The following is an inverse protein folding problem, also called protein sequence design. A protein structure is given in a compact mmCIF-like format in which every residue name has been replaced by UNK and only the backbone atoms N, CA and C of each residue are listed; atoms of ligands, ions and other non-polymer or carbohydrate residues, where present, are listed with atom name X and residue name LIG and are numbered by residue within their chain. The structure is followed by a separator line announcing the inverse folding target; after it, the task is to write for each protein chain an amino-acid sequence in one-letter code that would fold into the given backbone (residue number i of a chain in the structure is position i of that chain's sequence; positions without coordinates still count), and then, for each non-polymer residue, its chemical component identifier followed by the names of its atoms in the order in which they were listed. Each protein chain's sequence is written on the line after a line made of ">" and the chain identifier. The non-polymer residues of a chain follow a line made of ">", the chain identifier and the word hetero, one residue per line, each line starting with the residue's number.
data_IF_087974214225
#
_entry.id   IF_087974214225
#
_cell.length_a   1.000
_cell.length_b   1.000
_cell.length_c   1.000
_cell.angle_alpha   90.00
_cell.angle_beta   90.00
_cell.angle_gamma   90.00
#
_symmetry.space_group_name_H-M   'P 1'
#
loop_
_entity.id
_entity.type
_entity.pdbx_description
1 polymer ?
#
# COMPACT_ATOMS: atom_id res chain seq x y z
N UNK A 1 -59.16 -13.98 38.66
CA UNK A 1 -57.61 -13.30 37.77
C UNK A 1 -56.49 -13.76 38.29
N UNK A 2 -56.04 -14.48 37.95
CA UNK A 2 -54.33 -15.06 38.60
C UNK A 2 -53.38 -14.82 37.70
N UNK A 3 -52.62 -14.26 38.20
CA UNK A 3 -51.15 -13.38 37.66
C UNK A 3 -49.98 -14.36 36.87
N UNK A 4 -49.79 -14.25 35.35
CA UNK A 4 -48.79 -15.09 34.97
C UNK A 4 -47.42 -15.30 35.59
N UNK A 5 -46.92 -16.67 36.32
CA UNK A 5 -45.65 -17.03 37.26
C UNK A 5 -44.71 -16.32 36.37
N UNK A 6 -43.96 -14.95 36.27
CA UNK A 6 -42.47 -14.88 35.75
C UNK A 6 -41.71 -15.98 35.39
N UNK A 7 -40.86 -16.33 34.20
CA UNK A 7 -39.55 -16.71 34.78
C UNK A 7 -38.78 -16.51 34.46
N UNK A 8 -38.10 -16.60 35.94
CA UNK A 8 -36.95 -15.62 36.78
C UNK A 8 -35.43 -16.11 35.98
N UNK A 9 -34.49 -15.16 35.88
CA UNK A 9 -33.42 -14.99 35.58
C UNK A 9 -32.66 -16.63 35.47
N UNK A 10 -32.55 -16.83 36.63
CA UNK A 10 -31.99 -18.03 38.04
C UNK A 10 -32.71 -19.49 37.40
N UNK A 11 -33.81 -19.33 36.42
CA UNK A 11 -34.20 -20.75 35.80
C UNK A 11 -33.64 -20.65 34.78
N UNK A 12 -33.05 -19.74 33.66
CA UNK A 12 -32.91 -19.64 32.54
C UNK A 12 -31.05 -20.15 32.36
N UNK A 13 -30.78 -19.51 33.74
CA UNK A 13 -29.31 -19.50 33.97
C UNK A 13 -28.76 -21.16 34.50
N UNK A 14 -29.62 -21.89 35.53
CA UNK A 14 -29.56 -23.39 35.73
C UNK A 14 -29.95 -24.49 35.12
N UNK A 15 -30.33 -23.73 33.78
CA UNK A 15 -30.57 -24.81 32.41
C UNK A 15 -29.51 -24.98 31.18
N UNK A 16 -28.77 -23.77 31.44
CA UNK A 16 -28.04 -24.06 30.57
C UNK A 16 -26.46 -24.82 31.20
N UNK A 17 -26.43 -24.80 32.45
CA UNK A 17 -24.80 -25.51 33.43
C UNK A 17 -25.12 -27.42 32.68
N UNK A 18 -26.01 -27.48 32.84
CA UNK A 18 -26.16 -29.29 32.16
C UNK A 18 -25.79 -30.00 31.64
N UNK A 19 -25.88 -29.26 30.48
CA UNK A 19 -25.77 -29.82 29.06
C UNK A 19 -24.39 -29.90 28.07
N UNK A 20 -23.36 -29.10 29.64
CA UNK A 20 -22.28 -28.08 28.80
C UNK A 20 -20.79 -29.30 28.91
N UNK A 21 -20.69 -29.63 29.84
CA UNK A 21 -19.85 -30.45 30.46
C UNK A 21 -19.17 -31.70 29.24
N UNK A 22 -19.53 -31.91 28.35
CA UNK A 22 -19.33 -32.83 27.24
C UNK A 22 -18.93 -32.00 25.96
N UNK A 23 -19.31 -30.64 26.01
CA UNK A 23 -18.80 -29.71 24.36
C UNK A 23 -17.76 -28.87 24.52
N UNK A 24 -17.31 -29.21 25.73
CA UNK A 24 -15.83 -27.99 26.18
C UNK A 24 -14.72 -28.74 25.40
N UNK A 25 -14.98 -29.53 25.37
CA UNK A 25 -13.44 -30.51 24.50
C UNK A 25 -13.08 -30.30 23.03
N UNK A 26 -14.28 -29.58 22.64
CA UNK A 26 -14.31 -29.97 20.82
C UNK A 26 -15.02 -28.38 20.40
N UNK A 27 -15.83 -27.46 21.31
CA UNK A 27 -16.48 -26.23 21.03
C UNK A 27 -14.72 -24.99 21.23
N UNK A 28 -14.08 -24.71 21.69
CA UNK A 28 -12.99 -23.45 22.07
C UNK A 28 -12.94 -22.78 21.04
N UNK A 29 -12.84 -22.94 19.74
CA UNK A 29 -12.24 -22.01 18.30
C UNK A 29 -13.51 -21.91 17.46
N UNK A 30 -14.85 -22.08 18.14
CA UNK A 30 -16.01 -21.41 17.22
C UNK A 30 -16.46 -20.11 17.35
N UNK A 31 -15.47 -19.31 17.15
CA UNK A 31 -16.11 -17.96 17.14
C UNK A 31 -17.43 -17.42 15.90
N UNK A 32 -18.18 -17.01 16.77
CA UNK A 32 -19.54 -16.52 15.74
C UNK A 32 -19.59 -16.28 14.84
N UNK A 33 -19.48 -17.56 13.61
CA UNK A 33 -19.46 -17.41 12.17
C UNK A 33 -21.15 -17.51 12.15
N UNK A 34 -21.65 -16.89 11.31
CA UNK A 34 -22.36 -16.41 10.65
C UNK A 34 -22.74 -17.98 9.73
N UNK A 35 -23.82 -18.66 9.66
CA UNK A 35 -23.70 -19.73 8.53
C UNK A 35 -24.20 -18.87 6.81
N UNK A 36 -23.38 -18.91 6.37
CA UNK A 36 -23.17 -18.27 4.60
C UNK A 36 -22.21 -17.14 4.70
N UNK A 37 -21.65 -16.55 5.09
CA UNK A 37 -21.01 -15.84 5.49
C UNK A 37 -18.91 -16.28 5.31
N UNK A 38 -18.46 -16.80 3.95
CA UNK A 38 -17.38 -16.86 3.71
C UNK A 38 -16.53 -15.33 4.09
N UNK A 39 -16.10 -15.32 5.05
CA UNK A 39 -15.26 -13.55 4.85
C UNK A 39 -14.34 -13.67 4.15
N UNK A 40 -14.24 -12.79 3.83
CA UNK A 40 -12.62 -12.60 3.05
C UNK A 40 -11.49 -13.06 3.82
N UNK A 41 -10.86 -13.92 3.02
CA UNK A 41 -9.56 -14.71 3.50
C UNK A 41 -9.04 -13.57 3.91
N UNK A 42 -7.95 -14.31 5.08
CA UNK A 42 -6.96 -13.62 5.83
C UNK A 42 -5.71 -13.43 4.56
N UNK A 43 -5.66 -14.19 3.79
CA UNK A 43 -4.48 -14.58 3.06
C UNK A 43 -4.98 -13.79 1.56
N UNK A 44 -6.24 -12.72 1.61
CA UNK A 44 -6.45 -11.55 0.58
C UNK A 44 -5.73 -10.75 0.74
N UNK A 45 -4.74 -10.21 1.82
CA UNK A 45 -4.20 -9.69 2.63
C UNK A 45 -3.03 -9.06 1.52
N UNK A 46 -2.24 -10.54 1.45
CA UNK A 46 -0.82 -10.98 0.44
C UNK A 46 -1.15 -11.10 -0.70
N UNK A 47 -2.30 -11.69 -0.88
CA UNK A 47 -2.56 -11.89 -2.76
C UNK A 47 -3.23 -10.91 -3.64
N UNK A 48 -3.60 -10.24 -2.96
CA UNK A 48 -4.50 -8.67 -4.13
C UNK A 48 -3.30 -8.40 -4.48
N UNK A 49 -3.49 -8.15 -5.72
CA UNK A 49 -3.21 -7.26 -6.71
C UNK A 49 -3.37 -6.33 -7.21
N UNK A 50 -2.78 -5.11 -7.55
CA UNK A 50 -3.25 -3.86 -8.33
C UNK A 50 -2.49 -3.52 -9.53
N UNK A 51 -3.10 -3.51 -10.17
CA UNK A 51 -2.98 -3.34 -11.60
C UNK A 51 -1.96 -2.52 -11.97
N UNK A 52 -0.82 -2.28 -12.17
CA UNK A 52 0.33 -1.47 -12.73
C UNK A 52 -0.40 -0.75 -14.02
N UNK A 53 -0.80 -1.44 -15.26
CA UNK A 53 -1.54 -0.88 -16.53
C UNK A 53 -2.25 -0.29 -16.18
N UNK A 54 -3.14 1.04 -16.55
CA UNK A 54 -3.84 1.66 -16.96
C UNK A 54 -4.21 2.97 -17.71
N UNK A 55 -5.26 3.30 -17.30
CA UNK A 55 -5.45 4.93 -17.84
C UNK A 55 -5.06 6.20 -16.97
N UNK A 56 -4.95 5.58 -15.83
CA UNK A 56 -4.81 6.47 -14.85
C UNK A 56 -2.97 5.71 -13.79
N UNK A 57 -2.33 6.44 -13.54
CA UNK A 57 -1.21 5.50 -12.36
C UNK A 57 -2.05 4.61 -11.10
N UNK A 58 -2.06 3.70 -10.91
CA UNK A 58 -2.23 2.98 -9.56
C UNK A 58 -1.79 4.22 -8.45
N UNK A 59 -1.73 4.02 -7.10
CA UNK A 59 -1.69 4.64 -5.78
C UNK A 59 -2.44 6.07 -5.78
N UNK A 60 -3.53 6.65 -6.70
CA UNK A 60 -4.15 7.81 -6.85
C UNK A 60 -5.37 7.41 -6.19
N UNK A 61 -5.99 6.64 -7.22
CA UNK A 61 -7.17 5.91 -6.61
C UNK A 61 -7.58 4.96 -6.10
N UNK A 62 -6.59 3.96 -6.08
CA UNK A 62 -6.45 2.92 -5.10
C UNK A 62 -6.51 2.91 -3.78
N UNK A 63 -7.62 2.02 -3.11
CA UNK A 63 -7.71 2.08 -1.77
C UNK A 63 -6.51 2.60 -0.90
N UNK A 64 -6.57 3.16 0.62
CA UNK A 64 -5.69 3.04 1.64
C UNK A 64 -4.86 1.68 1.95
N UNK A 65 -3.78 1.81 1.50
CA UNK A 65 -2.84 1.04 1.86
C UNK A 65 -2.14 1.18 3.22
N UNK A 66 -1.66 0.08 4.04
CA UNK A 66 -1.17 -0.42 5.31
C UNK A 66 0.22 0.19 5.73
N UNK A 67 0.91 0.39 4.54
CA UNK A 67 2.62 0.98 4.42
C UNK A 67 2.53 1.83 3.22
N UNK A 68 3.40 3.04 3.70
CA UNK A 68 4.16 4.04 2.48
C UNK A 68 5.81 4.24 2.74
N UNK A 69 6.01 4.18 1.58
CA UNK A 69 6.93 5.22 1.41
C UNK A 69 6.79 6.32 0.32
N UNK A 70 7.50 7.44 0.93
CA UNK A 70 8.18 8.75 -0.23
C UNK A 70 9.38 8.74 -0.26
N UNK A 71 9.90 9.03 -2.27
CA UNK A 71 11.17 9.02 -1.77
C UNK A 71 11.11 10.43 -2.97
N UNK A 72 12.06 10.93 -2.72
CA UNK A 72 12.42 12.30 -4.02
C UNK A 72 13.88 11.64 -4.71
N UNK A 73 14.14 12.04 -5.85
CA UNK A 73 14.99 11.77 -6.18
C UNK A 73 15.98 13.30 -7.14
N UNK A 74 17.21 13.50 -7.42
CA UNK A 74 17.74 14.15 -7.62
C UNK A 74 18.50 13.31 -8.98
N UNK A 75 18.61 14.14 -10.37
CA UNK A 75 19.32 13.86 -11.55
C UNK A 75 20.68 13.94 -10.86
N UNK A 76 21.69 13.35 -11.22
CA UNK A 76 23.22 12.77 -11.06
C UNK A 76 23.73 14.48 -11.83
N UNK A 77 24.77 14.96 -12.04
CA UNK A 77 25.48 16.06 -13.15
C UNK A 77 25.25 15.41 -14.24
N UNK A 78 25.32 15.74 -15.47
CA UNK A 78 25.55 15.25 -16.82
C UNK A 78 24.48 14.22 -17.00
N UNK A 79 23.29 13.97 -15.97
CA UNK A 79 22.38 13.29 -16.95
C UNK A 79 21.20 13.95 -17.13
N UNK A 80 21.21 13.66 -18.15
CA UNK A 80 19.77 14.28 -19.41
C UNK A 80 18.62 13.86 -19.66
N UNK A 81 18.20 13.88 -20.55
CA UNK A 81 16.88 13.48 -20.68
C UNK A 81 16.97 11.59 -21.26
N UNK A 82 18.22 11.44 -21.80
CA UNK A 82 18.44 10.32 -22.03
C UNK A 82 18.26 9.20 -20.73
N UNK A 83 19.23 9.56 -20.19
CA UNK A 83 19.30 9.14 -18.94
C UNK A 83 18.39 8.99 -18.09
N UNK A 84 17.04 9.65 -18.06
CA UNK A 84 15.78 10.06 -17.19
C UNK A 84 15.10 8.93 -17.57
N UNK A 85 15.26 8.86 -19.26
CA UNK A 85 14.28 8.28 -19.84
C UNK A 85 14.42 6.58 -19.70
N UNK A 86 16.02 6.42 -19.45
CA UNK A 86 16.69 5.30 -19.30
C UNK A 86 16.14 4.55 -17.66
N UNK A 87 16.10 5.33 -16.91
CA UNK A 87 15.93 5.09 -15.48
C UNK A 87 14.47 4.55 -15.33
N UNK A 88 13.47 5.37 -16.16
CA UNK A 88 11.98 5.45 -15.88
C UNK A 88 11.33 3.81 -16.33
N UNK A 89 12.09 3.31 -17.74
CA UNK A 89 12.06 2.14 -18.17
C UNK A 89 12.17 1.20 -17.45
N UNK A 90 13.64 1.09 -16.63
CA UNK A 90 13.92 0.25 -14.94
C UNK A 90 12.88 0.48 -14.58
N UNK A 91 12.56 1.21 -13.90
CA UNK A 91 11.82 1.71 -12.38
C UNK A 91 10.30 0.79 -13.39
N UNK A 92 9.81 1.15 -14.26
CA UNK A 92 8.40 0.59 -14.87
C UNK A 92 8.64 -0.43 -14.57
N UNK A 93 9.37 -1.07 -15.60
CA UNK A 93 9.33 -3.05 -15.41
C UNK A 93 9.96 -3.26 -14.35
N UNK A 94 10.51 -3.06 -13.25
CA UNK A 94 10.62 -3.72 -11.87
C UNK A 94 9.56 -3.03 -11.35
N UNK A 95 8.76 -2.11 -11.43
CA UNK A 95 7.24 -1.96 -10.74
C UNK A 95 6.13 -2.69 -11.57
N UNK A 96 6.05 -2.92 -12.72
CA UNK A 96 4.89 -3.67 -13.16
C UNK A 96 5.87 -5.11 -12.38
N UNK A 97 6.33 -5.84 -12.19
CA UNK A 97 7.13 -7.10 -12.12
C UNK A 97 6.13 -7.34 -10.30
N UNK A 98 6.88 -6.03 -9.78
CA UNK A 98 6.70 -6.30 -8.20
C UNK A 98 5.22 -6.00 -7.53
N UNK A 99 4.45 -4.99 -8.32
CA UNK A 99 3.16 -5.35 -8.65
C UNK A 99 2.07 -6.67 -9.02
N UNK A 100 2.87 -7.30 -9.92
CA UNK A 100 1.93 -8.50 -10.24
C UNK A 100 2.63 -9.50 -9.01
N UNK A 101 3.71 -9.14 -8.34
CA UNK A 101 4.02 -10.86 -7.58
C UNK A 101 5.06 -11.19 -7.92
N UNK A 102 5.88 -11.14 -8.85
CA UNK A 102 6.67 -11.53 -9.84
C UNK A 102 8.59 -10.56 -9.22
N UNK A 103 9.12 -11.50 -9.20
CA UNK A 103 10.84 -10.94 -9.19
C UNK A 103 11.31 -10.02 -9.94
N UNK A 104 11.67 -8.28 -9.49
CA UNK A 104 11.94 -7.67 -10.61
C UNK A 104 13.61 -8.16 -10.90
N UNK A 105 14.34 -7.44 -12.02
CA UNK A 105 15.31 -7.53 -12.62
C UNK A 105 16.48 -7.76 -11.27
N UNK A 106 17.59 -8.60 -10.50
CA UNK A 106 18.39 -7.80 -9.78
C UNK A 106 17.68 -7.85 -8.22
N UNK A 107 16.58 -8.72 -8.26
CA UNK A 107 15.99 -9.07 -7.05
C UNK A 107 16.65 -9.27 -6.02
N UNK A 108 16.39 -8.78 -4.56
CA UNK A 108 17.64 -8.84 -3.39
C UNK A 108 16.73 -9.98 -2.43
N UNK A 109 15.44 -9.91 -2.85
CA UNK A 109 14.80 -11.51 -2.31
C UNK A 109 14.07 -10.96 -0.61
N UNK A 110 14.12 -9.43 -0.51
CA UNK A 110 13.52 -9.36 1.29
C UNK A 110 12.19 -9.73 1.08
N UNK A 111 11.13 -9.51 0.45
CA UNK A 111 9.49 -9.93 0.13
C UNK A 111 9.51 -11.15 -0.55
N UNK A 112 10.60 -12.27 -0.29
CA UNK A 112 10.41 -13.54 -0.85
C UNK A 112 9.36 -14.12 -0.02
N UNK A 113 8.40 -15.21 -0.73
CA UNK A 113 7.45 -15.81 -0.08
C UNK A 113 5.72 -14.87 0.07
N UNK A 114 6.04 -13.57 -0.45
CA UNK A 114 4.94 -12.67 -0.36
C UNK A 114 4.48 -12.25 -1.30
N UNK A 115 3.00 -12.36 -1.33
CA UNK A 115 2.22 -11.71 -2.75
C UNK A 115 2.59 -10.38 -2.58
N UNK A 116 1.59 -9.78 -3.90
CA UNK A 116 1.95 -8.88 -3.68
C UNK A 116 1.39 -7.87 -3.08
N UNK A 117 0.61 -8.00 -2.16
CA UNK A 117 0.49 -7.30 -1.21
C UNK A 117 0.00 -5.80 -1.55
N UNK A 118 -1.17 -5.59 -2.80
CA UNK A 118 -1.46 -4.10 -2.92
C UNK A 118 -0.77 -3.47 -3.08
N UNK A 119 0.60 -4.34 -3.72
CA UNK A 119 1.62 -2.72 -4.26
C UNK A 119 1.34 -1.83 -4.84
N UNK A 120 1.68 -0.70 -5.43
CA UNK A 120 1.39 0.60 -5.79
C UNK A 120 2.73 1.09 -5.66
N UNK A 121 3.29 1.53 -7.12
CA UNK A 121 4.28 2.52 -7.24
C UNK A 121 3.98 4.18 -8.23
N UNK A 122 3.88 4.98 -7.76
CA UNK A 122 3.47 6.06 -8.61
C UNK A 122 4.58 7.13 -9.00
N UNK A 123 4.56 7.36 -10.20
CA UNK A 123 6.55 8.48 -10.02
C UNK A 123 5.74 9.47 -10.62
N UNK A 124 6.32 10.68 -10.15
CA UNK A 124 6.00 11.87 -10.30
C UNK A 124 7.12 12.88 -10.80
N UNK A 125 6.81 14.08 -11.25
CA UNK A 125 7.91 14.85 -12.17
C UNK A 125 8.07 16.24 -10.85
N UNK A 126 9.28 16.71 -10.30
CA UNK A 126 9.48 18.03 -9.69
C UNK A 126 9.76 19.26 -10.71
N UNK A 127 9.68 20.47 -10.97
CA UNK A 127 10.12 21.34 -11.65
C UNK A 127 11.60 21.14 -12.55
N UNK A 128 12.32 20.57 -11.76
CA UNK A 128 13.88 20.69 -11.68
C UNK A 128 14.16 19.98 -13.02
N UNK A 129 13.12 19.01 -12.84
CA UNK A 129 13.19 18.05 -14.03
C UNK A 129 13.03 18.28 -15.20
N UNK A 130 12.28 19.60 -15.58
CA UNK A 130 11.88 19.75 -16.74
C UNK A 130 13.11 20.72 -17.24
N UNK A 131 13.97 21.37 -16.75
CA UNK A 131 15.31 22.22 -16.77
C UNK A 131 16.54 21.39 -17.00
N UNK A 132 16.63 20.19 -16.09
CA UNK A 132 17.56 19.25 -16.41
C UNK A 132 18.00 18.66 -17.75
N UNK A 133 16.50 18.21 -18.20
CA UNK A 133 16.26 17.00 -19.62
C UNK A 133 15.95 18.07 -20.58
N UNK A 134 16.16 19.15 -20.77
CA UNK A 134 15.74 20.12 -21.61
C UNK A 134 14.42 19.92 -21.97
N UNK A 135 13.42 19.67 -21.44
CA UNK A 135 12.07 20.09 -21.31
C UNK A 135 11.20 20.74 -20.83
N UNK A 136 12.10 22.02 -20.95
CA UNK A 136 10.99 23.48 -19.78
C UNK A 136 10.12 23.54 -21.18
N UNK A 137 9.67 23.98 -22.09
CA UNK A 137 8.72 23.89 -22.66
C UNK A 137 7.35 22.59 -22.57
N UNK A 138 7.86 21.47 -21.76
CA UNK A 138 6.94 20.89 -21.50
C UNK A 138 6.17 20.97 -20.08
N UNK A 139 6.87 21.53 -19.54
CA UNK A 139 6.50 21.93 -17.28
C UNK A 139 4.54 22.19 -17.88
N UNK A 140 4.15 21.62 -17.14
CA UNK A 140 2.60 22.34 -17.02
C UNK A 140 3.04 23.21 -16.16
N UNK A 141 1.81 24.15 -16.64
CA UNK A 141 1.04 25.30 -16.45
C UNK A 141 0.79 25.19 -14.92
N UNK A 142 0.12 24.09 -14.41
CA UNK A 142 0.09 23.83 -13.00
C UNK A 142 0.74 23.40 -12.12
N UNK A 143 2.48 23.06 -13.04
CA UNK A 143 3.24 22.85 -11.55
C UNK A 143 4.14 24.16 -11.10
N UNK A 144 3.37 24.73 -10.60
CA UNK A 144 3.53 26.39 -10.26
C UNK A 144 4.70 26.23 -8.91
N UNK A 145 5.65 27.17 -8.75
CA UNK A 145 6.46 27.25 -7.39
C UNK A 145 5.25 27.55 -6.28
N UNK A 146 5.44 26.55 -5.04
CA UNK A 146 4.37 27.35 -3.97
C UNK A 146 4.78 28.31 -3.03
N UNK A 147 3.76 29.96 -2.85
CA UNK A 147 4.22 30.78 -2.49
C UNK A 147 4.32 30.28 -0.83
N UNK A 148 5.20 31.14 -0.37
CA UNK A 148 5.55 31.08 1.09
C UNK A 148 4.53 31.20 1.98
N UNK A 149 4.26 30.28 2.78
CA UNK A 149 3.03 30.69 3.72
C UNK A 149 3.55 31.33 5.20
N UNK A 150 3.12 31.84 6.04
CA UNK A 150 3.67 32.65 7.15
C UNK A 150 4.13 31.72 8.27
N UNK A 151 3.12 30.76 8.25
CA UNK A 151 3.50 29.51 9.40
C UNK A 151 4.60 28.22 8.75
N UNK A 152 5.31 28.53 7.34
CA UNK A 152 6.00 27.41 6.95
C UNK A 152 7.04 27.40 7.70
N UNK A 153 7.50 26.21 8.10
CA UNK A 153 8.72 25.57 8.97
C UNK A 153 9.58 24.59 8.50
N UNK A 154 9.39 24.40 6.53
CA UNK A 154 10.16 23.56 5.96
C UNK A 154 11.87 23.39 6.15
N UNK A 155 11.73 22.16 6.16
CA UNK A 155 13.78 21.90 5.69
C UNK A 155 13.79 21.60 4.43
N UNK A 156 14.63 22.90 3.78
CA UNK A 156 14.98 22.49 2.70
C UNK A 156 15.80 21.74 2.09
N UNK A 157 16.49 20.75 2.84
CA UNK A 157 16.90 19.61 2.76
C UNK A 157 16.20 18.18 2.48
N UNK A 158 15.03 18.78 2.80
CA UNK A 158 13.37 17.42 2.50
C UNK A 158 12.08 17.75 1.76
N UNK A 159 13.07 19.03 1.13
CA UNK A 159 12.02 19.70 -0.07
C UNK A 159 12.48 19.36 -1.31
N UNK A 160 11.67 19.79 -2.32
CA UNK A 160 11.27 19.54 -4.24
C UNK A 160 12.36 18.11 -4.64
N UNK A 161 13.16 18.25 -5.18
CA UNK A 161 13.50 16.75 -5.90
C UNK A 161 12.99 16.68 -7.81
N UNK A 162 13.73 16.52 -8.64
CA UNK A 162 13.72 16.36 -9.83
C UNK A 162 12.31 14.92 -9.77
N UNK A 163 12.42 13.98 -9.29
CA UNK A 163 11.50 12.86 -9.72
C UNK A 163 11.05 12.36 -8.40
N UNK A 164 9.92 12.15 -8.31
CA UNK A 164 9.08 11.88 -7.08
C UNK A 164 8.46 10.46 -6.98
N UNK A 165 8.20 9.54 -5.79
CA UNK A 165 7.96 8.13 -6.03
C UNK A 165 7.24 7.74 -4.78
N UNK A 166 6.09 7.28 -5.12
CA UNK A 166 4.80 7.05 -3.67
C UNK A 166 5.33 5.72 -4.03
N UNK A 167 4.95 4.84 -2.89
CA UNK A 167 5.18 3.14 -2.22
C UNK A 167 4.51 3.07 -1.61
N UNK A 168 3.50 2.42 -1.99
CA UNK A 168 2.37 1.83 -0.82
C UNK A 168 1.65 -0.03 -1.06
N UNK A 169 1.92 -0.37 -0.02
CA UNK A 169 1.66 -2.05 0.19
C UNK A 169 0.63 -1.86 1.50
N UNK A 170 0.11 -3.23 1.80
CA UNK A 170 -0.09 -3.84 2.92
C UNK A 170 0.56 -4.70 3.89
N UNK A 171 1.59 -4.80 3.46
CA UNK A 171 2.87 -5.42 4.14
C UNK A 171 4.21 -4.58 3.85
N UNK A 172 4.70 -4.69 5.12
CA UNK A 172 5.94 -3.47 4.97
C UNK A 172 7.49 -3.87 4.38
N UNK A 173 7.47 -5.39 4.20
CA UNK A 173 8.59 -5.69 3.33
C UNK A 173 8.56 -6.03 2.15
N UNK A 174 7.55 -5.96 1.32
CA UNK A 174 6.57 -5.58 0.35
C UNK A 174 7.11 -4.66 -0.13
N UNK A 175 6.85 -3.19 0.67
CA UNK A 175 7.05 -2.19 0.86
C UNK A 175 8.44 -1.83 0.81
N UNK A 176 9.38 -1.92 1.60
CA UNK A 176 10.82 -1.74 1.81
C UNK A 176 11.47 -2.29 0.39
N UNK A 177 11.11 -3.55 0.03
CA UNK A 177 11.53 -4.19 -1.04
C UNK A 177 11.68 -3.36 -2.47
N UNK A 178 10.43 -2.37 -2.99
CA UNK A 178 10.10 -2.07 -3.82
C UNK A 178 10.60 -0.77 -3.70
N UNK A 179 10.90 -0.11 -2.44
CA UNK A 179 12.02 1.28 -2.42
C UNK A 179 13.49 0.79 -2.76
N UNK A 180 14.16 -0.02 -1.92
CA UNK A 180 15.89 -0.93 -2.30
C UNK A 180 15.58 -0.96 -3.92
N UNK A 181 14.61 -1.76 -4.51
CA UNK A 181 14.57 -2.22 -5.80
C UNK A 181 14.82 -0.66 -6.68
N UNK A 182 13.95 0.64 -6.55
CA UNK A 182 13.93 1.42 -7.42
C UNK A 182 15.21 2.66 -6.91
N UNK A 183 15.59 2.09 -5.71
CA UNK A 183 17.11 2.77 -5.26
C UNK A 183 19.07 2.27 -6.16
N UNK A 184 18.59 0.97 -6.58
CA UNK A 184 19.61 0.68 -6.67
C UNK A 184 19.77 1.17 -8.53
#
# INVERSE_FOLDING_TARGET
>A
MTAPKGITRRRLLGTAGGAGAAGLAAGGLAGYRRPGDAGTPLTAVGGTAVPFHGRHQAGILTPLQACGHLAAFDLRPGAGRAAAAALLRRWSAAAEAMAAGRPPAGDDQVARDAGPSSLTVTFGFGRSFFGKTGLADRMPDALVEMPPFSADALDPARGGGDLWVQIGADDPLVAVHALRMLEK
#
